data_IF_345984976965
#
_entry.id   IF_345984976965
#
_cell.length_a   1.000
_cell.length_b   1.000
_cell.length_c   1.000
_cell.angle_alpha   90.00
_cell.angle_beta   90.00
_cell.angle_gamma   90.00
#
_symmetry.space_group_name_H-M   'P 1'
#
loop_
_entity.id
_entity.type
_entity.pdbx_description
1 polymer ?
#
# COMPACT_ATOMS: atom_id res chain seq x y z
N UNK A 1 -7.49 44.78 -18.20
CA UNK A 1 -8.25 44.35 -16.77
C UNK A 1 -8.33 42.70 -17.12
N UNK A 2 -7.95 41.43 -16.90
CA UNK A 2 -7.10 40.36 -16.52
C UNK A 2 -8.45 39.32 -16.75
N UNK A 3 -8.03 38.35 -17.85
CA UNK A 3 -8.78 36.98 -18.37
C UNK A 3 -9.13 36.50 -16.67
N UNK A 4 -10.54 35.99 -16.69
CA UNK A 4 -11.17 35.52 -15.38
C UNK A 4 -10.21 33.85 -15.68
N UNK A 5 -9.92 32.90 -14.43
CA UNK A 5 -9.46 31.67 -14.44
C UNK A 5 -10.41 30.73 -15.32
N UNK A 6 -9.88 30.31 -16.15
CA UNK A 6 -10.56 28.78 -16.95
C UNK A 6 -11.27 28.33 -16.23
N UNK A 7 -12.62 27.63 -16.53
CA UNK A 7 -12.84 26.47 -15.78
C UNK A 7 -12.46 25.62 -16.25
N UNK A 8 -12.43 24.27 -15.83
CA UNK A 8 -11.56 23.08 -15.89
C UNK A 8 -12.26 22.26 -16.86
N UNK A 9 -11.72 22.21 -18.30
CA UNK A 9 -12.42 21.75 -19.51
C UNK A 9 -12.82 20.06 -18.90
N UNK A 10 -14.11 19.69 -19.08
CA UNK A 10 -14.79 18.74 -18.52
C UNK A 10 -14.60 17.27 -18.65
N UNK A 11 -13.46 17.63 -20.18
CA UNK A 11 -13.03 15.94 -20.40
C UNK A 11 -11.53 15.74 -19.22
N UNK A 12 -10.93 16.48 -18.77
CA UNK A 12 -10.22 16.21 -17.45
C UNK A 12 -10.37 16.10 -16.57
N UNK A 13 -11.69 15.87 -15.75
CA UNK A 13 -12.51 15.59 -14.99
C UNK A 13 -13.41 14.28 -14.97
N UNK A 14 -13.39 13.83 -16.02
CA UNK A 14 -14.45 12.76 -16.39
C UNK A 14 -13.49 11.43 -16.85
N UNK A 15 -11.93 12.14 -17.31
CA UNK A 15 -10.96 11.20 -17.27
C UNK A 15 -10.53 10.57 -15.83
N UNK A 16 -10.41 11.90 -15.11
CA UNK A 16 -10.15 11.37 -13.82
C UNK A 16 -10.82 10.50 -12.74
N UNK A 17 -12.42 10.82 -13.20
CA UNK A 17 -13.17 10.10 -12.71
C UNK A 17 -13.32 8.60 -13.38
N UNK A 18 -13.05 8.30 -14.71
CA UNK A 18 -12.49 6.97 -14.83
C UNK A 18 -11.66 6.71 -14.02
N UNK A 19 -10.95 7.14 -14.14
CA UNK A 19 -9.03 6.25 -13.36
C UNK A 19 -9.41 6.25 -12.13
N UNK A 20 -10.35 6.90 -11.10
CA UNK A 20 -10.78 6.67 -9.87
C UNK A 20 -12.26 5.51 -10.04
N UNK A 21 -12.49 5.49 -11.06
CA UNK A 21 -13.23 4.04 -10.96
C UNK A 21 -12.88 3.07 -11.39
N UNK A 22 -12.48 3.12 -12.26
CA UNK A 22 -11.05 2.23 -12.93
C UNK A 22 -10.39 1.52 -11.53
N UNK A 23 -8.99 2.33 -10.51
CA UNK A 23 -8.99 1.64 -9.62
C UNK A 23 -9.54 1.49 -8.51
N UNK A 24 -11.88 2.06 -7.96
CA UNK A 24 -12.09 1.36 -7.09
C UNK A 24 -12.82 -0.21 -7.62
N UNK A 25 -12.61 -0.40 -8.69
CA UNK A 25 -12.93 -1.61 -9.48
C UNK A 25 -12.06 -2.67 -9.72
N UNK A 26 -11.32 -2.59 -8.43
CA UNK A 26 -9.87 -3.61 -8.84
C UNK A 26 -9.89 -4.76 -7.64
N UNK A 27 -10.41 -4.30 -6.41
CA UNK A 27 -10.05 -4.71 -4.81
C UNK A 27 -10.42 -5.90 -4.57
N UNK A 28 -11.52 -7.12 -5.53
CA UNK A 28 -12.10 -8.39 -5.30
C UNK A 28 -12.18 -8.75 -6.87
N UNK A 29 -11.82 -8.45 -7.30
CA UNK A 29 -11.85 -9.43 -8.68
C UNK A 29 -10.93 -10.68 -9.13
N UNK A 30 -11.45 -11.69 -8.93
CA UNK A 30 -10.80 -12.62 -9.75
C UNK A 30 -10.81 -12.35 -10.85
N UNK A 31 -8.87 -12.43 -11.01
CA UNK A 31 -8.84 -11.73 -12.75
C UNK A 31 -8.75 -12.85 -13.78
N UNK A 32 -9.86 -12.98 -15.15
CA UNK A 32 -9.60 -13.75 -15.03
C UNK A 32 -8.50 -14.42 -15.90
N UNK A 33 -7.52 -15.18 -15.61
CA UNK A 33 -6.26 -16.02 -16.19
C UNK A 33 -6.43 -16.36 -17.56
N UNK A 34 -5.34 -16.29 -18.55
CA UNK A 34 -5.77 -15.98 -19.84
C UNK A 34 -6.06 -18.20 -20.37
N UNK A 35 -6.91 -18.22 -20.70
CA UNK A 35 -7.61 -19.56 -21.53
C UNK A 35 -7.38 -19.40 -23.01
N UNK A 36 -5.74 -19.48 -23.31
CA UNK A 36 -5.88 -19.95 -24.69
C UNK A 36 -6.60 -21.39 -25.20
N UNK A 37 -6.75 -21.18 -26.30
CA UNK A 37 -7.64 -21.68 -27.58
C UNK A 37 -6.74 -22.84 -27.78
N UNK A 38 -7.06 -23.98 -28.23
CA UNK A 38 -6.41 -24.83 -28.45
C UNK A 38 -5.72 -24.38 -29.68
N UNK A 39 -6.12 -23.25 -31.00
CA UNK A 39 -5.46 -23.22 -31.36
C UNK A 39 -3.82 -22.48 -31.18
N UNK A 40 -4.44 -21.94 -30.17
CA UNK A 40 -3.12 -21.11 -30.01
C UNK A 40 -1.58 -22.13 -29.46
N UNK A 41 -2.45 -22.73 -28.82
CA UNK A 41 -1.09 -24.13 -28.75
C UNK A 41 -0.64 -24.91 -29.65
N UNK A 42 -0.66 -24.62 -30.46
CA UNK A 42 0.02 -25.00 -31.65
C UNK A 42 1.35 -24.21 -32.22
N UNK A 43 1.77 -23.09 -31.65
CA UNK A 43 3.20 -22.57 -31.06
C UNK A 43 3.11 -22.83 -29.63
N UNK A 44 3.66 -23.43 -29.18
CA UNK A 44 4.01 -23.97 -27.60
C UNK A 44 4.87 -22.72 -26.84
N UNK A 45 5.57 -22.76 -28.01
CA UNK A 45 6.48 -20.89 -27.56
C UNK A 45 6.11 -20.07 -27.17
N UNK A 46 5.26 -19.57 -28.47
CA UNK A 46 4.45 -18.16 -28.47
C UNK A 46 3.33 -18.58 -27.08
N UNK A 47 3.05 -19.43 -27.03
CA UNK A 47 1.62 -19.61 -26.31
C UNK A 47 2.29 -19.36 -24.41
N UNK A 48 3.47 -19.89 -24.20
CA UNK A 48 4.09 -19.92 -23.10
C UNK A 48 4.48 -18.72 -22.63
N UNK A 49 5.21 -18.35 -23.52
CA UNK A 49 6.18 -16.39 -23.90
C UNK A 49 4.58 -15.58 -23.14
N UNK A 50 3.37 -15.93 -23.92
CA UNK A 50 2.31 -15.25 -23.46
C UNK A 50 2.23 -14.99 -22.37
N UNK A 51 1.76 -16.68 -21.76
CA UNK A 51 1.10 -16.76 -20.12
C UNK A 51 2.50 -16.18 -19.41
N UNK A 52 3.65 -15.89 -19.26
CA UNK A 52 5.28 -15.16 -18.71
C UNK A 52 4.42 -14.10 -18.99
N UNK A 53 4.45 -13.33 -19.52
CA UNK A 53 4.28 -11.50 -19.89
C UNK A 53 3.24 -11.58 -19.16
N UNK A 54 2.42 -12.46 -19.16
CA UNK A 54 0.81 -12.04 -18.54
C UNK A 54 1.25 -12.25 -16.72
N UNK A 55 1.61 -13.29 -16.17
CA UNK A 55 2.26 -13.51 -14.80
C UNK A 55 2.88 -12.68 -14.44
N UNK A 56 4.25 -12.18 -14.72
CA UNK A 56 4.89 -11.15 -14.37
C UNK A 56 4.63 -9.29 -14.71
N UNK A 57 3.28 -9.44 -15.43
CA UNK A 57 2.73 -8.01 -15.33
C UNK A 57 1.99 -7.81 -14.04
N UNK A 58 0.99 -9.01 -13.95
CA UNK A 58 -0.24 -9.40 -12.49
C UNK A 58 1.23 -9.23 -11.07
N UNK A 59 2.39 -9.88 -11.32
CA UNK A 59 2.83 -9.21 -9.78
C UNK A 59 3.76 -7.91 -9.86
N UNK A 60 4.09 -7.39 -10.80
CA UNK A 60 4.18 -6.07 -10.84
C UNK A 60 3.15 -5.20 -10.70
N UNK A 61 1.89 -5.27 -11.30
CA UNK A 61 0.71 -4.78 -10.95
C UNK A 61 0.37 -4.44 -9.41
N UNK A 62 0.47 -5.72 -8.91
CA UNK A 62 0.43 -6.29 -7.73
C UNK A 62 0.98 -5.41 -6.78
N UNK A 63 2.51 -5.40 -6.69
CA UNK A 63 3.05 -4.67 -5.86
C UNK A 63 3.06 -3.32 -6.16
N UNK A 64 3.39 -2.69 -7.59
CA UNK A 64 2.55 -1.57 -7.48
C UNK A 64 1.44 -0.83 -7.00
N UNK A 65 0.50 -1.82 -7.41
CA UNK A 65 -0.80 -1.68 -6.31
C UNK A 65 -0.36 -0.96 -4.70
N UNK A 66 0.34 -2.30 -3.96
CA UNK A 66 0.59 -1.90 -2.96
C UNK A 66 1.27 -0.60 -1.89
N UNK A 67 2.07 -0.42 -3.81
CA UNK A 67 2.70 0.70 -3.27
C UNK A 67 2.08 1.83 -3.28
N UNK A 68 1.21 2.46 -4.52
CA UNK A 68 0.27 3.60 -5.06
C UNK A 68 -1.20 3.57 -3.85
N UNK A 69 -1.99 3.04 -3.84
CA UNK A 69 -2.80 3.06 -2.73
C UNK A 69 -2.20 3.62 -1.05
N UNK A 70 -1.11 3.50 -0.87
CA UNK A 70 -0.48 3.55 0.27
C UNK A 70 0.15 4.88 0.46
N UNK A 71 0.59 5.54 -1.09
CA UNK A 71 1.20 6.81 -0.92
C UNK A 71 0.45 7.73 -0.46
N UNK A 72 -0.87 7.42 -1.53
CA UNK A 72 -2.01 8.88 -1.02
C UNK A 72 -2.68 8.23 0.43
N UNK A 73 -1.99 7.29 1.55
CA UNK A 73 -2.56 7.16 2.78
C UNK A 73 -1.90 8.03 3.82
N UNK A 74 -0.37 8.22 3.29
CA UNK A 74 1.20 8.73 4.02
C UNK A 74 0.86 9.86 4.23
N UNK A 75 0.23 10.83 3.16
CA UNK A 75 0.58 12.20 3.30
C UNK A 75 -0.36 12.73 4.59
N UNK A 76 -1.64 12.08 4.62
CA UNK A 76 -2.50 12.61 6.01
C UNK A 76 -1.65 12.15 7.41
N UNK A 77 -0.65 11.15 7.20
CA UNK A 77 0.01 10.68 8.70
C UNK A 77 0.69 11.62 9.06
N UNK A 78 1.92 12.05 7.98
CA UNK A 78 2.91 12.88 8.43
C UNK A 78 2.71 14.28 8.73
N UNK A 79 1.48 14.82 8.05
CA UNK A 79 1.17 15.91 8.15
C UNK A 79 0.50 15.41 9.74
N UNK A 80 -0.18 15.38 10.16
CA UNK A 80 -0.82 15.27 11.85
C UNK A 80 0.35 14.77 13.02
N UNK A 81 1.54 14.04 12.31
CA UNK A 81 2.81 13.95 13.21
C UNK A 81 3.65 15.54 13.32
N UNK A 82 3.53 16.09 12.02
CA UNK A 82 3.73 17.26 12.16
C UNK A 82 3.02 18.13 12.57
N UNK A 83 1.79 18.19 12.73
CA UNK A 83 0.92 19.11 13.36
C UNK A 83 1.21 19.12 14.78
N UNK A 84 0.82 17.42 15.21
CA UNK A 84 1.31 17.07 16.91
C UNK A 84 2.73 17.87 17.87
N UNK A 85 3.47 18.03 16.88
CA UNK A 85 5.21 17.79 17.23
C UNK A 85 4.92 20.05 17.28
N UNK A 86 3.98 20.65 16.70
CA UNK A 86 4.26 21.87 16.35
C UNK A 86 3.03 22.17 17.34
N UNK A 87 2.18 22.09 17.66
CA UNK A 87 1.03 21.60 18.48
C UNK A 87 1.09 21.38 20.31
N UNK A 88 1.94 20.65 20.60
CA UNK A 88 2.89 20.02 21.65
C UNK A 88 3.69 21.12 21.96
N UNK A 89 4.60 21.54 20.88
CA UNK A 89 5.58 22.45 21.12
C UNK A 89 5.24 23.98 21.46
N UNK A 90 4.27 24.40 20.82
CA UNK A 90 3.58 25.56 21.19
C UNK A 90 2.89 25.52 22.12
N UNK A 91 2.36 24.82 22.57
CA UNK A 91 1.19 24.52 23.79
C UNK A 91 2.50 24.38 25.03
N UNK A 92 3.61 23.82 25.16
CA UNK A 92 5.39 23.15 26.28
C UNK A 92 5.71 24.77 26.52
N UNK A 93 5.35 25.73 24.93
CA UNK A 93 6.57 27.20 24.92
C UNK A 93 5.77 27.59 25.53
N UNK A 94 4.63 28.17 25.83
CA UNK A 94 3.28 29.09 26.23
C UNK A 94 3.71 29.81 27.32
N UNK A 95 4.01 28.80 28.12
CA UNK A 95 4.24 28.97 29.73
C UNK A 95 5.57 30.11 29.67
N UNK A 96 6.41 29.39 29.38
CA UNK A 96 7.92 30.32 29.07
C UNK A 96 7.98 31.90 28.65
N UNK A 97 6.74 31.41 27.71
CA UNK A 97 6.78 33.14 26.75
C UNK A 97 5.88 33.93 27.59
N UNK A 98 4.79 33.34 28.80
CA UNK A 98 4.28 34.50 29.76
C UNK A 98 5.40 34.67 30.94
N UNK A 99 6.24 34.14 31.86
CA UNK A 99 6.89 33.76 32.33
C UNK A 99 8.20 35.03 31.70
N UNK A 100 8.48 35.02 30.64
CA UNK A 100 9.68 35.66 30.06
C UNK A 100 9.25 37.05 29.41
N UNK A 101 7.99 37.29 28.81
CA UNK A 101 7.53 38.48 28.64
C UNK A 101 6.67 39.45 29.09
N UNK A 102 6.17 39.13 30.51
CA UNK A 102 6.52 40.49 31.34
C UNK A 102 4.96 41.07 31.40
N UNK A 103 3.71 40.22 30.24
CA UNK A 103 2.89 40.89 29.58
C UNK A 103 1.24 40.52 31.19
N UNK A 104 1.26 41.67 32.00
CA UNK A 104 0.28 40.97 33.33
C UNK A 104 -0.87 41.13 33.04
N UNK A 105 -1.26 41.15 31.53
CA UNK A 105 -2.78 41.13 31.21
C UNK A 105 -3.42 40.13 30.21
N UNK A 106 -3.04 38.89 30.74
CA UNK A 106 -3.73 37.35 29.51
C UNK A 106 -3.76 36.65 30.28
N UNK A 107 -4.28 36.83 31.11
CA UNK A 107 -4.94 35.52 31.99
C UNK A 107 -5.69 34.32 31.24
N UNK A 108 -6.44 34.93 30.10
CA UNK A 108 -7.04 33.94 28.77
C UNK A 108 -6.27 33.44 28.03
N UNK A 109 -4.90 33.71 27.95
CA UNK A 109 -4.12 33.25 27.09
C UNK A 109 -3.32 31.48 27.47
N UNK A 110 -3.39 31.16 28.94
CA UNK A 110 -2.79 30.22 29.15
C UNK A 110 -3.57 28.63 28.70
N UNK A 111 -5.27 29.27 29.06
CA UNK A 111 -6.07 28.09 28.25
C UNK A 111 -5.90 27.75 27.24
N UNK A 112 -5.05 28.19 26.11
CA UNK A 112 -4.87 27.88 25.01
C UNK A 112 -3.66 26.64 25.01
N UNK A 113 -2.95 26.65 25.72
CA UNK A 113 -1.44 26.20 25.74
C UNK A 113 -1.99 24.73 26.47
N UNK A 114 -3.22 24.58 27.22
CA UNK A 114 -3.76 23.11 27.75
C UNK A 114 -4.56 22.54 26.24
N UNK A 115 -5.43 23.53 25.38
CA UNK A 115 -6.06 23.19 24.27
C UNK A 115 -4.91 22.94 23.17
N UNK A 116 -4.00 23.26 22.94
CA UNK A 116 -2.65 22.98 21.81
C UNK A 116 -2.06 21.79 22.16
N UNK A 117 -1.92 21.31 23.90
CA UNK A 117 -1.19 19.68 24.50
C UNK A 117 -2.51 19.05 24.14
N UNK A 118 -3.66 18.71 24.30
CA UNK A 118 -5.01 18.45 24.22
C UNK A 118 -4.97 18.06 22.73
N UNK A 119 -4.51 18.95 21.77
CA UNK A 119 -5.06 18.59 20.10
C UNK A 119 -3.31 18.10 20.07
N UNK A 120 -2.32 17.96 20.60
CA UNK A 120 -1.36 17.30 20.07
C UNK A 120 -1.41 15.83 20.57
N UNK A 121 -1.78 15.81 21.99
CA UNK A 121 -2.45 14.11 22.15
C UNK A 121 -3.23 13.41 21.07
N UNK A 122 -4.40 14.60 20.75
CA UNK A 122 -5.53 13.90 20.03
C UNK A 122 -4.73 13.41 18.40
N UNK A 123 -3.76 14.11 18.26
CA UNK A 123 -3.25 13.55 16.90
C UNK A 123 -1.88 12.98 17.34
N UNK A 124 -1.33 12.71 18.42
CA UNK A 124 -0.40 11.44 18.19
C UNK A 124 -1.77 10.42 18.31
N UNK A 125 -2.62 10.39 19.17
CA UNK A 125 -3.94 9.71 19.49
C UNK A 125 -4.05 8.85 17.75
N UNK A 126 -3.94 9.92 17.17
CA UNK A 126 -5.38 9.66 15.99
C UNK A 126 -3.76 8.56 14.98
N UNK A 127 -2.69 9.05 14.95
CA UNK A 127 -1.78 8.45 14.18
C UNK A 127 -1.12 7.11 14.61
N UNK A 128 -1.64 6.74 16.02
CA UNK A 128 -1.76 5.61 16.49
C UNK A 128 -2.53 4.46 16.05
N UNK A 129 -3.96 5.38 16.12
CA UNK A 129 -4.72 4.63 16.44
C UNK A 129 -5.35 3.74 14.83
N UNK A 130 -4.73 4.96 13.79
CA UNK A 130 -4.76 4.94 12.30
C UNK A 130 -3.77 3.58 12.05
N UNK A 131 -2.77 3.37 12.68
CA UNK A 131 -1.54 2.33 12.24
C UNK A 131 -1.08 2.48 11.13
N UNK A 132 -0.86 4.03 11.14
CA UNK A 132 -0.45 4.32 9.52
C UNK A 132 1.52 3.84 9.72
N UNK A 133 2.12 3.83 10.72
CA UNK A 133 3.35 3.21 10.57
C UNK A 133 3.73 1.74 10.39
N UNK A 134 2.69 1.07 10.93
CA UNK A 134 2.50 -0.14 10.56
C UNK A 134 2.72 -0.70 9.68
N UNK A 135 1.54 -0.44 9.00
CA UNK A 135 0.95 -0.97 8.11
C UNK A 135 2.25 -0.63 6.73
N UNK A 136 2.67 0.57 6.50
CA UNK A 136 3.84 0.73 5.73
C UNK A 136 4.75 -0.25 5.96
N UNK A 137 5.36 -0.31 7.08
CA UNK A 137 6.40 -1.39 6.77
C UNK A 137 6.12 -3.12 6.55
N UNK A 138 4.68 -3.45 6.56
CA UNK A 138 4.23 -4.97 6.54
C UNK A 138 4.01 -5.00 4.89
N UNK A 139 3.27 -3.70 4.70
CA UNK A 139 3.15 -3.52 2.82
C UNK A 139 4.52 -3.76 2.23
N UNK A 140 5.24 -3.09 2.72
CA UNK A 140 6.95 -2.71 1.87
C UNK A 140 7.30 -4.39 2.04
N UNK A 141 6.89 -4.92 3.53
CA UNK A 141 7.26 -6.61 3.14
C UNK A 141 7.20 -7.57 2.43
N UNK A 142 5.97 -7.55 1.83
CA UNK A 142 4.52 -7.69 1.29
C UNK A 142 5.56 -7.46 -0.44
N UNK A 143 5.55 -6.47 -0.69
CA UNK A 143 6.17 -6.13 -2.05
C UNK A 143 7.58 -6.28 -2.22
N UNK A 144 8.40 -6.58 -0.48
CA UNK A 144 9.69 -7.54 -1.50
C UNK A 144 9.37 -9.14 -1.16
N UNK A 145 8.50 -9.07 -0.73
CA UNK A 145 8.17 -11.02 -1.16
C UNK A 145 7.74 -11.31 -2.62
N UNK A 146 6.77 -10.19 -2.95
CA UNK A 146 6.20 -10.47 -3.95
C UNK A 146 7.49 -10.38 -5.30
N UNK A 147 8.35 -9.12 -5.10
CA UNK A 147 9.54 -8.70 -5.88
C UNK A 147 10.38 -9.71 -6.06
N UNK A 148 11.05 -10.49 -4.64
CA UNK A 148 11.89 -11.55 -4.73
C UNK A 148 11.73 -12.71 -5.68
N UNK A 149 9.88 -12.97 -4.96
CA UNK A 149 9.49 -14.22 -5.93
C UNK A 149 9.53 -14.27 -7.31
N UNK A 150 9.00 -12.77 -7.89
CA UNK A 150 8.78 -12.57 -9.40
C UNK A 150 10.59 -12.64 -9.33
N UNK A 151 11.46 -12.24 -9.22
CA UNK A 151 13.01 -12.52 -9.75
C UNK A 151 12.91 -14.12 -9.41
N UNK A 152 12.44 -15.03 -8.73
CA UNK A 152 13.02 -16.34 -9.02
C UNK A 152 12.28 -16.62 -9.95
N UNK A 153 10.96 -16.65 -10.20
CA UNK A 153 10.13 -17.16 -11.05
C UNK A 153 10.92 -16.57 -12.83
N UNK A 154 11.44 -15.70 -12.89
CA UNK A 154 12.03 -15.12 -14.27
C UNK A 154 13.82 -15.99 -14.31
N UNK A 155 14.36 -16.51 -13.02
CA UNK A 155 15.44 -17.09 -13.43
C UNK A 155 14.94 -18.25 -13.84
N UNK A 156 13.97 -19.22 -13.17
CA UNK A 156 13.78 -20.42 -13.21
C UNK A 156 13.69 -20.48 -14.52
N UNK A 157 12.53 -19.61 -14.91
CA UNK A 157 12.11 -19.44 -16.73
C UNK A 157 13.06 -19.30 -17.93
N UNK A 158 14.15 -18.78 -17.29
CA UNK A 158 15.57 -18.38 -17.96
C UNK A 158 16.64 -19.79 -18.29
N UNK A 159 16.09 -20.39 -16.75
CA UNK A 159 17.15 -21.94 -16.79
C UNK A 159 16.61 -22.70 -17.81
N UNK A 160 15.00 -23.19 -17.62
CA UNK A 160 14.27 -23.89 -18.30
C UNK A 160 14.32 -22.97 -20.01
N UNK A 161 14.12 -22.07 -20.39
CA UNK A 161 14.54 -21.76 -21.58
C UNK A 161 16.12 -22.19 -22.54
N UNK A 162 17.13 -22.01 -21.32
CA UNK A 162 18.22 -22.37 -21.42
C UNK A 162 18.86 -23.79 -21.76
N UNK A 163 17.61 -24.67 -20.95
CA UNK A 163 17.76 -25.93 -21.01
C UNK A 163 17.49 -26.17 -22.89
N UNK A 164 16.12 -25.75 -22.71
CA UNK A 164 15.48 -26.32 -24.32
C UNK A 164 16.66 -25.79 -25.70
N UNK A 165 17.93 -24.31 -25.21
CA UNK A 165 18.45 -24.17 -26.36
C UNK A 165 19.61 -24.98 -26.06
N UNK A 166 19.97 -25.58 -25.14
CA UNK A 166 20.92 -26.64 -25.43
C UNK A 166 21.17 -27.84 -24.91
N UNK A 167 19.62 -28.25 -25.16
CA UNK A 167 19.61 -29.87 -25.47
C UNK A 167 18.48 -29.87 -26.88
N UNK A 168 18.80 -31.19 -27.59
CA UNK A 168 17.77 -31.76 -28.67
C UNK A 168 16.69 -32.12 -28.23
N UNK A 169 16.27 -32.43 -26.92
CA UNK A 169 14.78 -32.61 -26.42
C UNK A 169 14.50 -31.32 -25.24
N UNK A 170 13.11 -30.66 -26.11
CA UNK A 170 12.54 -29.60 -25.41
C UNK A 170 12.19 -30.32 -23.86
N UNK A 171 12.10 -29.23 -23.31
CA UNK A 171 10.97 -29.44 -21.82
C UNK A 171 9.53 -29.96 -22.17
N UNK A 172 9.29 -30.40 -21.43
CA UNK A 172 7.94 -30.95 -21.59
C UNK A 172 7.45 -29.75 -20.97
N UNK A 173 5.90 -29.10 -22.16
CA UNK A 173 4.93 -27.93 -21.62
C UNK A 173 4.56 -27.79 -20.16
N UNK A 174 4.31 -29.22 -20.04
CA UNK A 174 3.63 -29.29 -18.17
C UNK A 174 4.87 -28.44 -16.96
N UNK A 175 6.11 -27.96 -17.57
CA UNK A 175 6.76 -28.31 -16.40
C UNK A 175 7.02 -27.23 -16.46
N UNK A 176 6.63 -25.87 -17.77
CA UNK A 176 6.29 -24.46 -17.61
C UNK A 176 5.32 -23.97 -16.97
N UNK A 177 4.21 -24.91 -17.02
CA UNK A 177 2.80 -25.05 -16.53
C UNK A 177 2.65 -25.21 -14.96
N UNK A 178 3.38 -25.85 -14.38
CA UNK A 178 3.26 -25.93 -13.11
C UNK A 178 4.58 -24.49 -12.40
N UNK A 179 6.08 -24.39 -13.14
CA UNK A 179 6.38 -23.50 -12.77
C UNK A 179 5.46 -22.31 -12.86
N UNK A 180 4.59 -21.91 -13.63
CA UNK A 180 3.32 -21.10 -13.80
C UNK A 180 2.25 -20.90 -12.94
N UNK A 181 1.84 -22.08 -12.56
CA UNK A 181 1.13 -22.57 -11.16
C UNK A 181 1.09 -22.25 -9.90
N UNK A 182 2.79 -22.56 -9.39
CA UNK A 182 3.66 -22.48 -8.62
C UNK A 182 3.58 -20.84 -8.08
N UNK A 183 4.25 -20.45 -9.11
CA UNK A 183 4.17 -18.75 -9.11
C UNK A 183 2.89 -18.62 -8.48
N UNK A 184 2.43 -18.17 -9.28
CA UNK A 184 0.69 -17.52 -9.50
C UNK A 184 0.04 -17.93 -7.59
N UNK A 185 0.21 -19.58 -7.29
CA UNK A 185 -0.15 -20.16 -5.87
C UNK A 185 0.57 -18.77 -4.74
N UNK A 186 2.03 -18.99 -5.21
CA UNK A 186 2.52 -18.42 -4.43
C UNK A 186 2.59 -16.63 -3.93
N UNK A 187 2.28 -15.91 -5.04
CA UNK A 187 2.12 -14.77 -5.11
C UNK A 187 0.13 -14.43 -4.26
N UNK A 188 -0.09 -15.45 -4.12
CA UNK A 188 -2.11 -15.43 -3.83
C UNK A 188 -1.69 -15.72 -2.75
N UNK A 189 -0.75 -16.66 -1.73
CA UNK A 189 -0.24 -17.10 -0.53
C UNK A 189 0.61 -15.66 0.46
N UNK A 190 1.03 -15.17 -0.58
CA UNK A 190 1.67 -13.49 0.33
C UNK A 190 0.63 -12.48 0.25
N UNK A 191 -0.51 -12.68 -0.65
CA UNK A 191 -1.41 -12.01 -0.61
C UNK A 191 -2.50 -12.23 0.53
N UNK A 192 -2.67 -13.39 0.68
CA UNK A 192 -3.72 -13.99 2.14
C UNK A 192 -2.89 -13.95 3.45
N UNK A 193 -1.62 -13.94 3.13
CA UNK A 193 -1.34 -14.29 4.53
C UNK A 193 -1.05 -12.53 5.05
N UNK A 194 -1.05 -11.65 4.35
CA UNK A 194 -1.36 -10.17 5.35
C UNK A 194 -2.87 -10.28 5.64
N UNK A 195 -3.36 -10.57 4.85
CA UNK A 195 -5.33 -10.61 5.74
C UNK A 195 -4.94 -11.15 7.00
N UNK A 196 -4.38 -12.15 7.00
CA UNK A 196 -4.48 -12.97 8.09
C UNK A 196 -3.88 -12.59 9.54
N UNK A 197 -2.71 -12.25 9.21
CA UNK A 197 -1.90 -11.23 9.82
C UNK A 197 -2.50 -9.76 9.91
N UNK A 198 -3.57 -9.61 9.61
CA UNK A 198 -4.00 -8.23 10.04
C UNK A 198 -4.96 -8.24 10.77
N UNK A 199 -5.68 -9.40 10.96
CA UNK A 199 -6.84 -10.22 11.74
C UNK A 199 -6.79 -9.96 12.71
N UNK A 200 -5.26 -10.62 13.45
CA UNK A 200 -4.98 -11.33 14.26
C UNK A 200 -4.08 -9.78 15.17
N UNK A 201 -3.23 -9.13 14.21
CA UNK A 201 -3.40 -7.25 14.88
C UNK A 201 -4.82 -6.75 15.36
N UNK A 202 -5.28 -6.85 15.06
CA UNK A 202 -6.62 -6.08 14.82
C UNK A 202 -7.33 -6.85 16.24
N UNK A 203 -7.14 -8.02 16.40
CA UNK A 203 -7.94 -8.71 17.76
C UNK A 203 -6.90 -8.63 18.84
N UNK A 204 -5.42 -8.23 18.60
CA UNK A 204 -4.95 -8.12 19.39
C UNK A 204 -5.29 -6.15 20.18
N UNK A 205 -5.17 -5.56 18.94
CA UNK A 205 -5.46 -4.28 19.45
C UNK A 205 -6.86 -3.87 20.18
N UNK A 206 -7.88 -4.58 20.01
CA UNK A 206 -9.14 -4.74 20.92
C UNK A 206 -8.67 -5.02 22.20
N UNK A 207 -8.16 -6.47 22.19
CA UNK A 207 -7.90 -6.64 23.67
C UNK A 207 -7.40 -6.31 24.38
N UNK A 208 -6.18 -5.53 24.00
CA UNK A 208 -5.21 -4.43 24.57
C UNK A 208 -6.25 -3.11 25.36
N UNK A 209 -6.96 -2.83 24.10
CA UNK A 209 -7.82 -1.81 25.11
C UNK A 209 -8.98 -1.70 25.58
N UNK A 210 -9.60 -2.81 25.70
CA UNK A 210 -10.28 -3.78 26.94
C UNK A 210 -9.98 -3.95 28.02
N UNK A 211 -8.17 -4.29 28.05
CA UNK A 211 -7.91 -4.26 29.38
C UNK A 211 -7.51 -2.80 29.71
N UNK A 212 -6.97 -1.95 29.16
CA UNK A 212 -6.80 -1.05 29.16
C UNK A 212 -7.56 -0.03 30.37
N UNK A 213 -8.76 -0.28 29.35
CA UNK A 213 -10.11 0.44 29.98
C UNK A 213 -11.16 -0.36 30.70
N UNK A 214 -10.63 -1.40 31.46
CA UNK A 214 -11.05 -2.53 32.29
C UNK A 214 -10.04 -1.88 33.36
N UNK A 215 -8.92 -1.76 33.92
CA UNK A 215 -7.61 -1.51 34.62
C UNK A 215 -7.89 0.48 35.09
N UNK A 216 -9.19 0.88 34.53
CA UNK A 216 -9.70 1.97 35.12
C UNK A 216 -11.05 2.27 36.16
#
# INVERSE_FOLDING_TARGET
>A
MPDGPGAPTPLKADLRKAARRARRQRDLRTHRFVLLSPEQWRAPDEALRRMYEVAEGRAIENAEWYLDDRMRKRVPSQILRALAILLGAAGALQPLIATAGGTQNNSGNLAWGYVLLAAAGVCIGFDHFLGLSSGWMRDMVAVQKIQRRLVEFQLDWAALNAHDALNSQPTPVHDYLELLRAFMSDISVITAEETSEWVSDFQNAVAQLNTQAGAR
#
